data_IF_575183813045
#
_entry.id   IF_575183813045
#
_cell.length_a   1.000
_cell.length_b   1.000
_cell.length_c   1.000
_cell.angle_alpha   90.00
_cell.angle_beta   90.00
_cell.angle_gamma   90.00
#
_symmetry.space_group_name_H-M   'P 1'
#
loop_
_entity.id
_entity.type
_entity.pdbx_description
1 polymer ?
#
# COMPACT_ATOMS: atom_id res chain seq x y z
N UNK A 1 -37.28 0.87 -42.96
CA UNK A 1 -36.22 0.75 -43.30
C UNK A 1 -35.73 1.79 -42.48
N UNK A 2 -34.76 1.04 -41.47
CA UNK A 2 -34.00 1.91 -40.24
C UNK A 2 -33.39 0.35 -39.48
N UNK A 3 -32.10 0.52 -40.02
CA UNK A 3 -31.08 -0.82 -39.16
C UNK A 3 -30.27 -0.42 -38.08
N UNK A 4 -31.02 -1.02 -36.99
CA UNK A 4 -29.17 -0.62 -36.01
C UNK A 4 -28.49 0.29 -35.78
N UNK A 5 -28.47 0.50 -33.84
CA UNK A 5 -27.05 -0.18 -33.50
C UNK A 5 -28.01 -0.01 -32.33
N UNK A 6 -26.92 -0.83 -30.88
CA UNK A 6 -25.87 -1.43 -30.99
C UNK A 6 -26.50 -2.44 -29.37
N UNK A 7 -25.56 -3.62 -28.89
CA UNK A 7 -25.66 -4.27 -28.32
C UNK A 7 -25.01 -3.60 -27.00
N UNK A 8 -25.38 -2.97 -26.34
CA UNK A 8 -25.01 -2.62 -24.96
C UNK A 8 -23.52 -3.29 -24.24
N UNK A 9 -22.63 -4.26 -24.64
CA UNK A 9 -21.45 -4.67 -24.02
C UNK A 9 -21.78 -3.98 -22.50
N UNK A 10 -21.59 -5.18 -21.47
CA UNK A 10 -21.55 -5.64 -20.75
C UNK A 10 -20.25 -5.45 -19.98
N UNK A 11 -19.92 -4.45 -19.75
CA UNK A 11 -18.52 -4.46 -19.74
C UNK A 11 -18.27 -5.34 -17.99
N UNK A 12 -17.69 -6.56 -18.31
CA UNK A 12 -17.18 -7.13 -16.86
C UNK A 12 -16.72 -6.61 -16.13
N UNK A 13 -17.36 -5.80 -15.02
CA UNK A 13 -16.53 -5.21 -13.74
C UNK A 13 -15.48 -6.15 -13.26
N UNK A 14 -14.24 -5.80 -13.60
CA UNK A 14 -13.17 -6.67 -13.44
C UNK A 14 -13.24 -7.20 -12.01
N UNK A 15 -13.41 -6.14 -10.97
CA UNK A 15 -13.68 -6.58 -9.41
C UNK A 15 -14.71 -7.54 -9.24
N UNK A 16 -15.82 -7.77 -9.94
CA UNK A 16 -16.71 -8.72 -9.56
C UNK A 16 -15.86 -10.12 -9.85
N UNK A 17 -15.18 -10.18 -10.93
CA UNK A 17 -14.65 -11.74 -11.48
C UNK A 17 -13.47 -11.81 -10.44
N UNK A 18 -12.76 -10.93 -9.80
CA UNK A 18 -11.46 -11.07 -8.53
C UNK A 18 -12.11 -11.21 -7.47
N UNK A 19 -13.07 -10.87 -6.89
CA UNK A 19 -14.23 -11.15 -5.87
C UNK A 19 -14.27 -12.86 -5.86
N UNK A 20 -15.31 -12.93 -6.68
CA UNK A 20 -15.47 -14.64 -7.27
C UNK A 20 -14.41 -15.26 -7.54
N UNK A 21 -13.56 -15.03 -8.02
CA UNK A 21 -12.47 -15.86 -7.82
C UNK A 21 -11.87 -15.92 -7.06
N UNK A 22 -11.84 -14.88 -6.13
CA UNK A 22 -11.00 -14.95 -4.33
C UNK A 22 -12.08 -16.03 -3.62
N UNK A 23 -13.44 -15.99 -3.63
CA UNK A 23 -14.46 -16.50 -3.13
C UNK A 23 -14.15 -18.16 -3.49
N UNK A 24 -13.82 -18.53 -4.41
CA UNK A 24 -14.26 -19.59 -4.94
C UNK A 24 -13.18 -20.70 -4.66
N UNK A 25 -11.83 -19.89 -4.62
CA UNK A 25 -10.43 -20.62 -4.23
C UNK A 25 -9.85 -20.61 -2.38
N UNK A 26 -10.73 -19.93 -1.96
CA UNK A 26 -10.61 -19.79 -0.39
C UNK A 26 -11.57 -20.00 0.85
N UNK A 27 -11.15 -20.76 1.63
CA UNK A 27 -12.13 -20.89 2.70
C UNK A 27 -12.41 -19.59 3.79
N UNK A 28 -13.25 -19.04 4.41
CA UNK A 28 -13.05 -18.10 5.52
C UNK A 28 -11.90 -17.63 6.81
N UNK A 29 -11.37 -18.72 6.80
CA UNK A 29 -10.95 -18.69 7.48
C UNK A 29 -9.25 -18.22 7.09
N UNK A 30 -9.36 -18.37 5.81
CA UNK A 30 -8.01 -18.54 4.60
C UNK A 30 -8.12 -17.00 4.58
N UNK A 31 -9.18 -16.39 4.25
CA UNK A 31 -9.09 -15.02 4.13
C UNK A 31 -9.12 -14.11 4.89
N UNK A 32 -9.85 -14.08 5.97
CA UNK A 32 -10.09 -13.30 7.63
C UNK A 32 -9.51 -14.17 8.81
N UNK A 33 -8.52 -14.84 8.62
CA UNK A 33 -7.77 -15.68 9.65
C UNK A 33 -6.99 -14.33 10.18
N UNK A 34 -5.92 -14.60 11.20
CA UNK A 34 -5.19 -13.64 11.56
C UNK A 34 -3.93 -13.20 10.59
N UNK A 35 -3.53 -14.53 9.88
CA UNK A 35 -2.70 -14.50 8.57
C UNK A 35 -3.13 -15.09 7.32
N UNK A 36 -4.57 -14.14 7.12
CA UNK A 36 -5.00 -14.37 6.07
C UNK A 36 -4.90 -13.74 5.08
N UNK A 37 -5.63 -13.70 3.64
CA UNK A 37 -4.81 -13.39 2.91
C UNK A 37 -5.17 -11.63 2.87
N UNK A 38 -6.08 -11.17 3.31
CA UNK A 38 -6.88 -9.92 3.50
C UNK A 38 -5.50 -9.03 4.39
N UNK A 39 -4.41 -9.76 5.54
CA UNK A 39 -3.85 -9.13 5.98
C UNK A 39 -2.23 -9.60 5.16
N UNK A 40 -2.05 -10.31 4.53
CA UNK A 40 -0.62 -10.28 3.74
C UNK A 40 -1.21 -9.21 2.75
N UNK A 41 -2.27 -8.85 2.18
CA UNK A 41 -2.40 -7.82 1.38
C UNK A 41 -2.39 -6.38 2.04
N UNK A 42 -3.16 -6.22 2.71
CA UNK A 42 -2.47 -5.15 3.90
C UNK A 42 -1.38 -4.99 4.20
N UNK A 43 -0.67 -5.87 4.64
CA UNK A 43 1.06 -5.49 4.62
C UNK A 43 1.60 -5.47 3.55
N UNK A 44 1.35 -5.91 2.53
CA UNK A 44 1.89 -5.35 1.16
C UNK A 44 1.57 -4.09 0.43
N UNK A 45 0.21 -4.03 0.65
CA UNK A 45 0.43 -2.54 0.66
C UNK A 45 1.18 -1.20 1.17
N UNK A 46 1.03 -1.45 2.20
CA UNK A 46 1.70 -0.86 3.31
C UNK A 46 3.18 -1.10 2.77
N UNK A 47 4.22 -2.32 2.63
CA UNK A 47 5.26 -1.87 2.42
C UNK A 47 5.52 -1.51 1.17
N UNK A 48 4.79 -1.61 0.15
CA UNK A 48 4.88 -0.75 -0.92
C UNK A 48 4.65 0.43 -1.09
N UNK A 49 3.62 1.43 0.10
CA UNK A 49 4.03 2.74 -0.25
C UNK A 49 4.97 3.54 0.66
N UNK A 50 5.22 2.39 1.71
CA UNK A 50 6.80 2.81 1.95
C UNK A 50 7.82 2.79 1.66
N UNK A 51 8.07 1.81 0.02
CA UNK A 51 8.88 1.77 -0.75
C UNK A 51 8.78 2.95 -1.32
N UNK A 52 7.55 3.36 -2.22
CA UNK A 52 7.43 4.58 -2.83
C UNK A 52 7.59 6.20 -2.29
N UNK A 53 7.60 6.53 -1.22
CA UNK A 53 7.98 7.31 0.01
C UNK A 53 9.33 7.51 -0.15
N UNK A 54 10.31 6.24 -0.03
CA UNK A 54 11.67 6.28 -0.09
C UNK A 54 11.97 6.88 -1.49
N UNK A 55 11.36 5.94 -2.43
CA UNK A 55 11.55 6.26 -3.75
C UNK A 55 11.79 7.90 -4.02
N UNK A 56 10.75 8.53 -3.66
CA UNK A 56 10.23 9.67 -3.91
C UNK A 56 11.20 10.41 -3.64
N UNK A 57 11.76 10.37 -2.34
CA UNK A 57 12.91 11.30 -1.35
C UNK A 57 13.83 10.77 -1.75
N UNK A 58 14.65 9.38 -2.38
CA UNK A 58 15.33 9.84 -2.70
C UNK A 58 16.03 10.05 -4.55
N UNK A 59 14.84 10.10 -5.47
CA UNK A 59 14.62 10.23 -7.02
C UNK A 59 14.92 9.03 -7.45
N UNK A 60 15.22 8.05 -6.85
CA UNK A 60 14.93 6.96 -8.07
C UNK A 60 14.37 5.77 -7.11
N UNK A 61 13.89 4.63 -8.39
CA UNK A 61 12.99 3.37 -7.84
C UNK A 61 14.73 2.73 -7.39
N UNK A 62 13.94 1.17 -6.36
CA UNK A 62 14.85 0.33 -6.26
C UNK A 62 15.89 -0.67 -7.46
N UNK A 63 16.86 -0.50 -7.19
CA UNK A 63 17.68 -1.12 -8.03
C UNK A 63 17.99 -0.36 -9.40
N UNK A 64 17.51 0.72 -10.19
CA UNK A 64 17.42 1.92 -10.20
C UNK A 64 19.30 2.13 -10.80
N UNK A 65 19.48 2.24 -12.24
CA UNK A 65 20.55 1.99 -13.04
C UNK A 65 21.10 3.94 -13.05
N UNK A 66 20.06 4.92 -12.45
CA UNK A 66 20.47 5.97 -12.49
C UNK A 66 21.79 6.77 -11.69
N UNK A 67 22.86 7.19 -12.19
CA UNK A 67 23.52 8.07 -11.87
C UNK A 67 23.52 8.78 -10.36
N UNK A 68 23.58 7.93 -9.25
CA UNK A 68 23.22 8.55 -7.52
C UNK A 68 24.34 9.52 -7.51
N UNK A 69 24.32 10.95 -7.87
CA UNK A 69 25.26 11.83 -7.99
C UNK A 69 25.84 12.62 -6.18
N UNK A 70 24.21 12.20 -5.51
CA UNK A 70 24.19 12.45 -4.15
C UNK A 70 24.59 11.45 -3.23
N UNK A 71 25.16 11.83 -2.01
CA UNK A 71 25.76 10.57 -1.11
C UNK A 71 23.88 9.82 -0.51
N UNK A 72 23.32 10.64 -0.77
CA UNK A 72 21.68 9.85 -0.44
C UNK A 72 21.85 8.15 -0.89
N UNK A 73 21.83 7.04 -0.56
CA UNK A 73 21.28 5.59 -0.28
C UNK A 73 20.57 5.21 0.35
N UNK A 74 19.98 4.36 -0.52
CA UNK A 74 18.98 2.88 0.20
C UNK A 74 20.10 2.08 1.10
N UNK A 75 19.61 1.67 2.20
CA UNK A 75 19.91 0.79 3.39
C UNK A 75 19.33 -0.12 3.89
N UNK A 76 18.97 -0.87 2.44
CA UNK A 76 17.95 -2.42 3.27
C UNK A 76 16.50 -1.86 4.24
N UNK A 77 16.21 -2.79 4.24
CA UNK A 77 15.17 -2.89 5.39
C UNK A 77 15.29 -3.05 6.58
N UNK A 78 14.26 -2.72 7.53
CA UNK A 78 14.41 -3.40 9.08
C UNK A 78 12.90 -3.49 9.26
N UNK A 79 12.90 -4.99 10.55
CA UNK A 79 11.23 -4.96 10.18
C UNK A 79 10.96 -4.29 11.56
N UNK A 80 9.62 -3.96 11.48
CA UNK A 80 8.53 -3.34 12.20
C UNK A 80 7.54 -4.02 12.74
N UNK A 81 7.05 -4.31 14.03
CA UNK A 81 5.36 -4.85 13.90
C UNK A 81 4.88 -3.41 14.41
N UNK A 82 3.59 -3.22 13.66
CA UNK A 82 2.91 -2.68 13.79
C UNK A 82 1.02 -3.13 14.33
N UNK A 83 0.22 -2.22 14.54
CA UNK A 83 -0.95 -2.35 15.41
C UNK A 83 -1.66 -1.74 14.79
N UNK A 84 -2.51 -2.41 14.17
CA UNK A 84 -4.26 -2.29 13.15
C UNK A 84 -5.15 -1.96 14.82
N UNK A 85 -6.13 -0.82 13.63
CA UNK A 85 -7.39 -1.01 14.62
C UNK A 85 -8.21 -1.75 15.14
N UNK A 86 -7.95 -3.69 14.49
CA UNK A 86 -8.31 -4.54 15.04
C UNK A 86 -7.71 -5.13 16.13
N UNK A 87 -6.71 -4.07 16.47
CA UNK A 87 -5.24 -4.61 17.25
C UNK A 87 -4.65 -6.19 17.08
N UNK A 88 -4.58 -6.18 16.10
CA UNK A 88 -3.62 -7.48 15.16
C UNK A 88 -2.27 -6.81 14.78
N UNK A 89 -1.53 -7.27 15.13
CA UNK A 89 -0.30 -7.44 15.05
C UNK A 89 0.19 -7.93 13.73
N UNK A 90 0.63 -6.77 12.67
CA UNK A 90 1.14 -6.67 11.20
C UNK A 90 2.88 -6.34 11.18
N UNK A 91 4.10 -7.46 11.01
CA UNK A 91 4.89 -7.40 10.60
C UNK A 91 5.34 -6.91 9.17
N UNK A 92 5.87 -5.57 9.35
CA UNK A 92 6.20 -4.79 7.59
C UNK A 92 7.66 -4.87 7.47
N UNK A 93 8.26 -5.09 6.60
CA UNK A 93 9.49 -4.54 6.04
C UNK A 93 9.42 -3.13 5.78
N UNK A 94 10.45 -2.37 6.73
CA UNK A 94 10.44 -0.82 6.24
C UNK A 94 11.73 -0.52 6.01
N UNK A 95 11.38 0.35 4.67
CA UNK A 95 12.88 0.58 4.24
C UNK A 95 13.63 1.92 4.28
N UNK A 96 14.71 2.28 4.70
CA UNK A 96 15.46 3.26 5.37
C UNK A 96 16.57 3.75 3.82
N UNK A 97 17.19 4.58 4.41
CA UNK A 97 17.76 5.59 3.70
C UNK A 97 19.20 5.14 5.00
N UNK A 98 20.06 5.63 4.34
CA UNK A 98 21.76 4.95 4.78
C UNK A 98 22.14 6.20 6.16
N UNK A 99 21.69 7.56 5.35
CA UNK A 99 22.20 8.49 6.70
C UNK A 99 21.06 8.38 7.56
N UNK A 100 19.97 7.54 7.52
CA UNK A 100 18.54 7.71 8.32
C UNK A 100 18.15 9.04 8.83
N UNK A 101 18.13 9.74 7.82
CA UNK A 101 18.04 11.37 7.57
C UNK A 101 16.55 11.25 7.21
N UNK A 102 15.93 10.46 6.78
CA UNK A 102 14.27 10.51 6.35
C UNK A 102 13.19 10.27 6.92
N UNK A 103 12.37 10.85 6.94
CA UNK A 103 11.56 10.29 8.27
C UNK A 103 10.04 10.17 7.28
N UNK A 104 9.89 8.44 7.14
CA UNK A 104 8.26 8.16 7.10
C UNK A 104 7.32 9.15 7.42
N UNK A 105 5.91 8.81 6.68
CA UNK A 105 5.08 9.76 6.74
C UNK A 105 3.78 9.12 7.80
N UNK A 106 3.86 7.60 6.33
CA UNK A 106 2.58 6.80 7.05
C UNK A 106 2.95 5.71 8.22
N UNK A 107 4.11 5.89 8.47
CA UNK A 107 4.80 5.33 10.18
C UNK A 107 5.85 5.68 10.13
N UNK A 108 5.70 6.93 10.99
CA UNK A 108 6.95 7.42 11.80
C UNK A 108 7.90 6.45 12.56
N UNK A 109 9.17 6.84 12.67
CA UNK A 109 9.59 6.47 13.65
C UNK A 109 9.39 6.19 15.15
N UNK A 110 9.44 5.35 16.13
CA UNK A 110 9.34 4.59 17.39
C UNK A 110 7.21 4.60 17.26
N UNK A 111 6.82 4.68 16.58
CA UNK A 111 5.28 4.82 16.21
C UNK A 111 4.73 3.48 16.03
N UNK A 112 3.95 2.46 16.58
CA UNK A 112 3.46 1.58 16.56
C UNK A 112 2.19 1.58 15.73
N UNK A 113 1.57 2.00 16.41
CA UNK A 113 -0.07 2.30 16.09
C UNK A 113 -0.12 2.54 15.30
N UNK A 114 -1.00 1.49 13.93
CA UNK A 114 -1.30 2.11 12.24
C UNK A 114 -2.81 2.10 12.62
N UNK A 115 -3.01 3.44 13.28
CA UNK A 115 -4.95 3.55 13.17
C UNK A 115 -5.18 4.63 12.33
N UNK A 116 -6.62 4.06 11.69
CA UNK A 116 -6.70 4.59 10.63
C UNK A 116 -6.38 4.41 8.95
N UNK A 117 -5.79 2.86 9.19
CA UNK A 117 -5.63 3.06 7.57
C UNK A 117 -6.16 2.82 6.46
N UNK A 118 -7.44 2.41 6.71
CA UNK A 118 -8.57 2.17 5.90
C UNK A 118 -9.07 3.66 5.07
N UNK A 119 -9.10 4.62 6.16
CA UNK A 119 -9.10 5.94 5.71
C UNK A 119 -8.39 7.05 5.03
N UNK A 120 -6.66 6.29 5.83
CA UNK A 120 -5.62 7.29 5.07
C UNK A 120 -5.65 6.49 3.25
N UNK A 121 -5.53 5.00 3.17
CA UNK A 121 -5.69 4.44 2.17
C UNK A 121 -6.44 4.87 0.61
N UNK A 122 -7.65 4.83 1.39
CA UNK A 122 -8.64 5.17 0.36
C UNK A 122 -9.27 6.88 -0.07
N UNK A 123 -8.69 7.86 1.05
CA UNK A 123 -8.81 8.80 0.68
C UNK A 123 -7.17 9.51 -0.42
N UNK A 124 -6.15 8.70 -0.03
CA UNK A 124 -5.13 9.00 -1.13
C UNK A 124 -5.12 8.40 -2.66
N UNK A 125 -6.12 7.58 -2.74
CA UNK A 125 -6.93 6.72 -4.08
C UNK A 125 -7.79 7.51 -4.68
N UNK A 126 -9.00 8.07 -3.67
CA UNK A 126 -10.06 8.53 -4.07
C UNK A 126 -9.54 9.94 -4.76
N UNK A 127 -8.46 10.60 -4.38
CA UNK A 127 -8.88 11.77 -4.89
C UNK A 127 -7.38 12.57 -5.71
N UNK A 128 -6.52 11.55 -5.45
CA UNK A 128 -4.98 12.85 -6.68
C UNK A 128 -4.54 13.25 -5.53
N UNK A 129 -4.89 13.95 -4.24
CA UNK A 129 -3.96 14.70 -3.06
C UNK A 129 -2.94 14.59 -2.70
N UNK A 130 -2.54 15.47 -2.22
CA UNK A 130 -0.70 15.15 -1.54
C UNK A 130 -0.99 15.32 -0.08
N UNK A 131 0.43 14.20 0.21
CA UNK A 131 0.03 14.49 1.83
C UNK A 131 0.14 15.78 3.17
N UNK A 132 -0.11 17.00 2.42
CA UNK A 132 -0.07 18.29 3.06
C UNK A 132 -1.39 18.77 3.19
N UNK A 133 -2.44 18.21 2.73
CA UNK A 133 -3.94 18.02 2.96
C UNK A 133 -4.75 17.02 3.59
N UNK A 134 -3.92 16.33 4.46
CA UNK A 134 -4.31 15.02 5.49
C UNK A 134 -4.62 15.28 6.44
N UNK A 135 -4.08 16.25 7.35
CA UNK A 135 -3.72 16.38 8.53
C UNK A 135 -5.09 17.31 9.09
N UNK A 136 -6.33 16.99 9.66
CA UNK A 136 -6.80 17.62 10.68
C UNK A 136 -6.09 17.09 12.45
N UNK A 137 -5.73 17.98 12.84
CA UNK A 137 -4.95 17.91 14.27
C UNK A 137 -4.51 17.27 15.21
#
# INVERSE_FOLDING_TARGET
>A
MGKKIDEGTASVDINNKLVEEILSQSNPNELFGKEGLFQQLKKRVVERILEDEVSHELGYSRHSKIAKLDGKRRNGTSEKTIIDDSGQKIVIDIPRDRDNRFELQLIPKGIRSFTGFDDSVISLYARGMTMSEINPI
#
